data_IF_186768173837
#
_entry.id   IF_186768173837
#
_cell.length_a   1.000
_cell.length_b   1.000
_cell.length_c   1.000
_cell.angle_alpha   90.00
_cell.angle_beta   90.00
_cell.angle_gamma   90.00
#
_symmetry.space_group_name_H-M   'P 1'
#
loop_
_entity.id
_entity.type
_entity.pdbx_description
1 polymer ?
#
# COMPACT_ATOMS: atom_id res chain seq x y z
N UNK A 1 -3.37 -17.98 61.63
CA UNK A 1 -4.04 -16.67 62.43
C UNK A 1 -2.92 -15.82 61.53
N UNK A 2 -3.59 -14.82 60.23
CA UNK A 2 -4.76 -14.63 59.79
C UNK A 2 -4.63 -14.00 58.12
N UNK A 3 -5.23 -14.04 57.68
CA UNK A 3 -5.63 -13.07 56.10
C UNK A 3 -5.91 -11.58 56.51
N UNK A 4 -5.54 -11.05 55.61
CA UNK A 4 -6.30 -10.36 54.60
C UNK A 4 -4.93 -9.88 53.81
N UNK A 5 -5.84 -10.18 52.00
CA UNK A 5 -6.88 -10.21 51.28
C UNK A 5 -6.66 -8.67 50.41
N UNK A 6 -6.43 -8.60 49.23
CA UNK A 6 -6.94 -7.51 48.37
C UNK A 6 -7.23 -6.39 48.36
N UNK A 7 -6.10 -5.91 47.66
CA UNK A 7 -6.49 -4.37 46.56
C UNK A 7 -5.98 -4.49 45.81
N UNK A 8 -6.61 -5.02 44.47
CA UNK A 8 -7.27 -4.76 43.02
C UNK A 8 -6.46 -3.44 42.01
N UNK A 9 -5.96 -4.17 40.88
CA UNK A 9 -5.54 -3.73 39.88
C UNK A 9 -4.68 -2.07 39.45
N UNK A 10 -4.28 -2.86 38.36
CA UNK A 10 -3.54 -1.25 37.45
C UNK A 10 -2.46 -1.15 38.17
N UNK A 11 -1.20 -1.52 37.41
CA UNK A 11 -0.45 -0.49 36.27
C UNK A 11 -0.29 -1.27 34.88
N UNK A 12 -1.23 -1.49 33.91
CA UNK A 12 -0.05 -1.42 32.59
C UNK A 12 1.10 -0.98 32.50
N UNK A 13 1.78 -1.48 31.47
CA UNK A 13 3.29 -0.76 30.77
C UNK A 13 3.98 -1.20 31.66
N UNK A 14 4.76 -2.26 30.72
CA UNK A 14 6.33 -2.28 30.67
C UNK A 14 6.60 -2.84 29.74
N UNK A 15 6.24 -2.53 28.40
CA UNK A 15 7.52 -2.68 27.53
C UNK A 15 8.01 -3.93 26.80
N UNK A 16 7.18 -5.04 25.86
CA UNK A 16 7.99 -5.95 25.74
C UNK A 16 7.23 -6.28 24.29
N UNK A 17 7.61 -5.81 23.66
CA UNK A 17 7.37 -5.76 21.72
C UNK A 17 8.57 -5.53 21.22
N UNK A 18 9.44 -5.73 20.85
CA UNK A 18 10.97 -6.20 20.39
C UNK A 18 10.89 -5.19 19.13
N UNK A 19 12.34 -4.49 18.67
CA UNK A 19 12.49 -3.58 17.68
C UNK A 19 12.28 -4.97 16.64
N UNK A 20 11.90 -4.14 15.25
CA UNK A 20 12.31 -4.19 13.84
C UNK A 20 11.68 -5.38 13.35
N UNK A 21 9.86 -6.05 13.21
CA UNK A 21 9.43 -6.51 12.48
C UNK A 21 8.65 -5.39 11.75
N UNK A 22 9.28 -5.66 10.40
CA UNK A 22 8.52 -5.06 9.29
C UNK A 22 7.30 -5.26 9.36
N UNK A 23 6.28 -4.01 9.11
CA UNK A 23 4.65 -4.00 9.11
C UNK A 23 4.37 -5.09 7.72
N UNK A 24 3.01 -5.06 7.77
CA UNK A 24 2.57 -6.29 6.56
C UNK A 24 2.66 -5.16 5.15
N UNK A 25 2.41 -3.71 5.63
CA UNK A 25 1.98 -2.93 4.32
C UNK A 25 3.38 -2.39 4.24
N UNK A 26 4.96 -2.44 4.77
CA UNK A 26 6.44 -2.61 3.92
C UNK A 26 6.56 -3.51 3.73
N UNK A 27 6.10 -4.45 4.05
CA UNK A 27 6.63 -5.83 3.13
C UNK A 27 5.82 -6.27 2.25
N UNK A 28 3.58 -5.60 2.00
CA UNK A 28 3.64 -5.48 0.56
C UNK A 28 4.08 -4.84 -0.53
N UNK A 29 4.97 -3.27 -0.51
CA UNK A 29 4.80 -2.91 -0.99
C UNK A 29 6.34 -3.52 -1.60
N UNK A 30 7.35 -4.03 -0.50
CA UNK A 30 8.40 -4.87 -0.90
C UNK A 30 7.93 -5.77 -2.05
N UNK A 31 6.77 -6.58 -1.96
CA UNK A 31 6.72 -7.67 -3.00
C UNK A 31 6.10 -7.28 -3.90
N UNK A 32 5.48 -6.29 -4.26
CA UNK A 32 5.11 -5.25 -5.51
C UNK A 32 6.51 -5.36 -6.46
N UNK A 33 7.74 -4.37 -5.58
CA UNK A 33 9.10 -4.07 -6.24
C UNK A 33 9.46 -5.61 -6.36
N UNK A 34 9.40 -6.74 -5.91
CA UNK A 34 9.96 -7.85 -5.80
C UNK A 34 9.43 -8.58 -7.17
N UNK A 35 7.91 -8.71 -7.56
CA UNK A 35 7.60 -9.79 -8.05
C UNK A 35 6.66 -8.77 -9.31
N UNK A 36 6.44 -7.36 -9.40
CA UNK A 36 6.01 -6.95 -10.30
C UNK A 36 6.35 -5.90 -10.94
N UNK A 37 7.68 -5.23 -11.05
CA UNK A 37 8.04 -4.09 -11.53
C UNK A 37 8.12 -2.88 -11.24
N UNK A 38 7.62 -3.11 -9.68
CA UNK A 38 6.98 -1.66 -9.20
C UNK A 38 8.58 -0.81 -8.43
N UNK A 39 8.55 -0.12 -8.56
CA UNK A 39 10.00 1.18 -7.96
C UNK A 39 9.55 1.78 -6.57
N UNK A 40 10.46 1.67 -5.71
CA UNK A 40 10.40 2.50 -4.35
C UNK A 40 10.17 3.87 -4.72
N UNK A 41 9.28 5.14 -4.90
CA UNK A 41 9.47 6.43 -5.01
C UNK A 41 10.61 7.17 -4.42
N UNK A 42 11.32 6.41 -3.30
CA UNK A 42 12.32 7.33 -2.74
C UNK A 42 12.78 5.80 -2.21
N UNK A 43 14.27 5.29 -2.46
CA UNK A 43 14.78 3.76 -1.92
C UNK A 43 15.42 4.19 -0.66
N UNK A 44 15.61 5.66 -0.29
CA UNK A 44 15.99 5.80 1.35
C UNK A 44 14.41 5.98 2.04
N UNK A 45 13.26 6.27 1.91
CA UNK A 45 12.48 6.31 2.41
C UNK A 45 11.08 5.43 1.85
N UNK A 46 11.21 3.95 1.77
CA UNK A 46 10.26 2.75 1.18
C UNK A 46 8.82 3.23 1.87
N UNK A 47 8.92 3.50 2.75
CA UNK A 47 7.49 4.19 3.37
C UNK A 47 6.65 5.44 2.39
N UNK A 48 7.24 5.76 1.75
CA UNK A 48 7.45 7.06 0.79
C UNK A 48 6.25 6.15 -0.74
N UNK A 49 6.32 4.82 -0.46
CA UNK A 49 5.55 4.05 -1.63
C UNK A 49 6.05 3.53 -2.36
N UNK A 50 5.51 3.08 -3.73
CA UNK A 50 5.99 2.32 -4.78
C UNK A 50 5.07 3.17 -5.84
N UNK A 51 5.54 3.09 -7.08
CA UNK A 51 4.96 3.58 -7.79
C UNK A 51 5.21 2.45 -9.12
N UNK A 52 4.50 2.64 -10.30
CA UNK A 52 4.98 1.54 -11.95
C UNK A 52 4.51 2.32 -13.01
N UNK A 53 5.30 2.54 -13.98
CA UNK A 53 5.12 3.04 -15.03
C UNK A 53 3.98 2.34 -16.45
N UNK A 54 3.34 2.57 -16.37
CA UNK A 54 1.65 1.74 -17.22
C UNK A 54 1.48 1.86 -18.74
N UNK A 55 2.17 1.52 -19.96
CA UNK A 55 1.71 2.25 -21.14
C UNK A 55 0.43 2.12 -21.16
N UNK A 56 -0.13 3.65 -21.61
CA UNK A 56 -1.93 3.84 -21.90
C UNK A 56 -2.25 5.34 -22.06
N UNK A 57 -2.78 5.44 -22.89
CA UNK A 57 -3.58 6.77 -23.70
C UNK A 57 -4.39 7.85 -22.52
N UNK A 58 -3.35 9.10 -22.23
CA UNK A 58 -3.55 10.05 -21.14
C UNK A 58 -4.71 10.66 -21.03
N UNK A 59 -5.56 10.75 -20.18
CA UNK A 59 -6.19 11.66 -19.64
C UNK A 59 -6.11 12.32 -18.45
N UNK A 60 -5.52 13.16 -18.60
CA UNK A 60 -4.41 14.12 -17.46
C UNK A 60 -4.13 13.40 -15.66
N UNK A 61 -3.48 13.32 -15.44
CA UNK A 61 -2.39 13.58 -14.39
C UNK A 61 -1.04 12.62 -14.08
N UNK A 62 -0.14 13.91 -14.99
CA UNK A 62 1.04 13.82 -14.80
C UNK A 62 1.78 12.52 -15.95
N UNK A 63 1.04 13.18 -17.39
CA UNK A 63 1.74 12.46 -18.80
C UNK A 63 3.27 12.41 -18.76
N UNK A 64 3.71 11.54 -18.89
CA UNK A 64 4.87 11.10 -19.50
C UNK A 64 4.46 11.12 -21.45
N UNK A 65 5.12 11.74 -21.93
CA UNK A 65 5.41 11.71 -23.52
C UNK A 65 5.10 10.77 -24.20
N UNK A 66 5.13 9.47 -24.13
CA UNK A 66 4.70 7.88 -24.77
C UNK A 66 3.62 7.49 -24.38
N UNK A 67 2.54 8.44 -23.83
CA UNK A 67 1.08 8.06 -23.52
C UNK A 67 1.26 7.14 -22.64
N UNK A 68 2.30 6.83 -21.40
CA UNK A 68 2.44 6.62 -20.67
C UNK A 68 2.07 7.08 -19.07
N UNK A 69 1.23 6.26 -18.07
CA UNK A 69 0.90 6.42 -16.94
C UNK A 69 1.65 6.76 -15.27
N UNK A 70 1.78 6.70 -14.26
CA UNK A 70 2.42 6.43 -13.00
C UNK A 70 1.22 5.78 -12.57
N UNK A 71 1.05 4.67 -11.91
CA UNK A 71 0.27 4.56 -10.93
C UNK A 71 1.14 4.22 -9.43
N UNK A 72 0.56 4.59 -8.31
CA UNK A 72 1.17 4.78 -6.94
C UNK A 72 0.80 3.76 -6.05
N UNK A 73 1.13 3.36 -4.94
CA UNK A 73 0.65 2.24 -4.06
C UNK A 73 1.52 2.89 -3.10
N UNK A 74 1.02 3.39 -2.02
CA UNK A 74 1.11 3.58 -0.55
C UNK A 74 0.19 3.56 0.59
N UNK A 75 0.49 3.57 1.76
CA UNK A 75 -0.19 3.74 3.06
C UNK A 75 -1.30 4.87 2.69
N UNK A 76 -2.55 4.10 3.19
CA UNK A 76 -3.93 5.17 3.25
C UNK A 76 -3.88 6.22 4.01
N UNK A 77 -4.45 7.46 3.87
CA UNK A 77 -4.24 8.40 4.52
C UNK A 77 -4.17 8.66 6.10
N UNK A 78 -3.87 7.71 6.70
CA UNK A 78 -3.64 7.09 7.78
C UNK A 78 -2.09 6.47 8.01
N UNK A 79 -1.30 7.10 7.86
CA UNK A 79 -0.03 6.48 7.85
C UNK A 79 0.59 6.13 9.04
N UNK A 80 -0.32 6.46 10.24
CA UNK A 80 -0.19 6.15 11.55
C UNK A 80 -0.56 5.01 11.98
N UNK A 81 -1.73 4.40 11.53
CA UNK A 81 -2.20 2.73 11.37
C UNK A 81 -1.25 2.07 10.60
N UNK A 82 -1.04 2.86 9.57
CA UNK A 82 0.01 1.73 8.64
C UNK A 82 -1.24 0.70 7.54
N UNK A 83 -2.31 0.46 7.93
CA UNK A 83 -3.18 -0.64 7.80
C UNK A 83 -4.15 -0.49 6.76
N UNK A 84 -3.48 0.14 5.98
CA UNK A 84 -4.55 -0.19 4.25
C UNK A 84 -3.58 0.11 3.70
N UNK A 85 -3.26 -0.37 2.45
CA UNK A 85 -2.28 -0.12 0.95
C UNK A 85 -3.42 0.81 0.49
N UNK A 86 -3.28 1.69 -0.59
CA UNK A 86 -4.22 2.55 -1.16
C UNK A 86 -3.63 2.72 -2.54
N UNK A 87 -4.17 2.20 -3.58
CA UNK A 87 -3.80 2.23 -5.33
C UNK A 87 -3.88 3.48 -5.74
N UNK A 88 -3.27 4.58 -6.33
CA UNK A 88 -3.35 5.70 -6.80
C UNK A 88 -3.19 6.33 -8.36
N UNK A 89 -4.10 6.68 -9.18
CA UNK A 89 -3.61 8.17 -9.68
C UNK A 89 -3.87 8.96 -9.71
N UNK A 90 -2.44 9.77 -9.76
CA UNK A 90 -2.59 11.43 -9.69
C UNK A 90 -2.94 11.34 -7.83
N UNK A 91 -3.78 12.06 -7.46
CA UNK A 91 -4.47 12.47 -6.21
C UNK A 91 -5.74 11.35 -6.22
N UNK A 92 -6.19 10.65 -7.20
CA UNK A 92 -7.24 9.56 -6.94
C UNK A 92 -7.10 8.91 -6.45
N UNK A 93 -7.25 8.27 -5.39
CA UNK A 93 -7.75 7.23 -4.86
C UNK A 93 -8.79 5.86 -5.70
N UNK A 94 -7.78 4.92 -6.48
CA UNK A 94 -9.17 4.38 -6.78
C UNK A 94 -8.97 3.53 -5.78
N UNK A 95 -8.47 2.57 -5.09
CA UNK A 95 -8.87 1.27 -4.46
C UNK A 95 -8.05 1.13 -3.55
N UNK A 96 -8.32 0.86 -1.92
CA UNK A 96 -7.84 0.68 -0.84
C UNK A 96 -7.91 -0.64 -0.63
N UNK A 97 -7.34 -1.66 0.55
CA UNK A 97 -6.77 -3.01 0.99
C UNK A 97 -6.36 -2.83 2.15
N UNK A 98 -7.42 -3.77 3.10
CA UNK A 98 -7.16 -3.83 4.42
C UNK A 98 -5.69 -4.89 4.52
N UNK A 99 -4.22 -4.71 5.28
CA UNK A 99 -3.24 -5.78 4.90
C UNK A 99 -3.54 -6.71 5.86
N UNK A 100 -4.57 -7.12 6.87
CA UNK A 100 -5.23 -8.14 7.78
C UNK A 100 -6.02 -9.35 6.90
N UNK A 101 -6.15 -8.96 5.34
CA UNK A 101 -6.93 -9.76 4.85
C UNK A 101 -6.21 -10.51 3.61
N UNK A 102 -5.24 -10.60 3.92
CA UNK A 102 -4.57 -11.70 3.52
C UNK A 102 -2.44 -11.36 3.86
N UNK A 103 -1.90 -12.64 2.87
CA UNK A 103 -0.56 -12.54 3.08
C UNK A 103 -0.34 -10.92 2.24
N UNK A 104 1.33 -10.10 2.38
CA UNK A 104 1.91 -9.33 1.75
C UNK A 104 1.67 -9.78 0.13
N UNK A 105 2.15 -10.73 0.24
CA UNK A 105 2.49 -11.37 -1.73
C UNK A 105 0.76 -11.29 -2.73
N UNK A 106 -0.31 -12.11 -1.75
CA UNK A 106 -1.17 -11.71 -2.53
C UNK A 106 -2.29 -10.17 -2.43
N UNK A 107 -1.52 -9.55 -1.54
CA UNK A 107 -2.42 -8.18 -1.52
C UNK A 107 -1.83 -7.67 -2.48
N UNK A 108 0.34 -7.84 -2.95
CA UNK A 108 0.60 -7.16 -3.68
C UNK A 108 0.06 -7.79 -5.24
N UNK A 109 -0.39 -9.27 -5.35
CA UNK A 109 -0.48 -9.62 -6.80
C UNK A 109 -2.17 -8.81 -7.17
N UNK A 110 -3.40 -8.21 -5.46
CA UNK A 110 -4.31 -7.94 -6.03
C UNK A 110 -3.86 -6.19 -6.46
N UNK A 111 -3.24 -5.63 -5.83
CA UNK A 111 -2.92 -4.33 -6.29
C UNK A 111 -2.18 -4.23 -7.46
N UNK A 112 -1.56 -5.12 -7.82
CA UNK A 112 -0.75 -5.27 -9.55
C UNK A 112 -1.82 -5.41 -10.67
N UNK A 113 -2.45 -6.62 -10.03
CA UNK A 113 -3.90 -6.68 -11.13
C UNK A 113 -5.36 -5.75 -11.25
N UNK A 114 -5.69 -4.69 -10.32
CA UNK A 114 -5.89 -3.66 -10.40
C UNK A 114 -5.77 -2.81 -11.23
N UNK A 115 -4.33 -2.49 -10.53
CA UNK A 115 -3.57 -1.69 -11.90
C UNK A 115 -3.88 -1.83 -13.78
N UNK A 116 -3.40 -2.97 -13.53
CA UNK A 116 -3.57 -3.29 -14.90
C UNK A 116 -4.97 -3.59 -15.66
N UNK A 117 -5.81 -3.86 -14.53
CA UNK A 117 -7.67 -3.08 -14.92
C UNK A 117 -7.75 -1.83 -15.21
N UNK A 118 -7.23 -1.13 -14.36
CA UNK A 118 -7.47 0.31 -14.76
C UNK A 118 -6.88 0.63 -15.54
N UNK A 119 -5.69 0.29 -16.21
CA UNK A 119 -4.72 0.68 -17.49
C UNK A 119 -5.65 0.35 -18.89
N UNK A 120 -6.50 -1.01 -18.95
CA UNK A 120 -6.55 -1.82 -20.05
C UNK A 120 -8.33 -1.29 -20.31
N UNK A 121 -8.88 -0.69 -19.07
CA UNK A 121 -9.81 -0.19 -18.94
C UNK A 121 -9.79 1.31 -19.44
N UNK A 122 -8.95 2.54 -19.28
CA UNK A 122 -8.98 3.66 -20.17
C UNK A 122 -8.01 3.66 -21.19
N UNK A 123 -7.57 2.53 -21.72
CA UNK A 123 -7.38 2.41 -23.25
C UNK A 123 -8.54 1.85 -24.17
N UNK A 124 -9.43 1.17 -23.14
CA UNK A 124 -10.64 0.43 -24.12
C UNK A 124 -11.66 1.92 -24.04
N UNK A 125 -11.67 2.72 -23.05
CA UNK A 125 -12.12 4.16 -23.24
C UNK A 125 -11.84 4.86 -24.58
N UNK A 126 -10.42 4.78 -24.83
CA UNK A 126 -9.85 5.89 -25.78
C UNK A 126 -10.20 5.29 -26.87
N UNK A 127 -10.02 4.06 -27.18
CA UNK A 127 -10.31 3.88 -28.74
C UNK A 127 -11.71 3.57 -29.21
N UNK A 128 -12.65 3.75 -28.42
CA UNK A 128 -14.08 3.64 -28.78
C UNK A 128 -14.49 5.45 -28.69
N UNK A 129 -13.65 6.34 -28.51
CA UNK A 129 -14.41 7.37 -28.71
C UNK A 129 -13.67 8.30 -29.87
#
# INVERSE_FOLDING_TARGET
MSDVKTTVNNLLSSSQGSEDELHYSDLTLAALVEHYDWQYCDTQHPQNGVERLFVGTSADGMMVPNDARYLGANYSADPDSRRYIALYYGRDLLKDWDGREGTPAEIAAQVNKRADQYVQMKWTTVKAA
#
